data_IF_402268639733
#
_entry.id   IF_402268639733
#
_cell.length_a   1.000
_cell.length_b   1.000
_cell.length_c   1.000
_cell.angle_alpha   90.00
_cell.angle_beta   90.00
_cell.angle_gamma   90.00
#
_symmetry.space_group_name_H-M   'P 1'
#
loop_
_entity.id
_entity.type
_entity.pdbx_description
1 polymer ?
#
# COMPACT_ATOMS: atom_id res chain seq x y z
N UNK A 1 9.89 66.22 -39.83
CA UNK A 1 9.86 66.23 -37.93
C UNK A 1 9.37 64.74 -37.85
N UNK A 2 10.56 63.89 -37.15
CA UNK A 2 10.52 62.80 -36.46
C UNK A 2 9.06 63.12 -35.35
N UNK A 3 8.23 62.26 -35.00
CA UNK A 3 7.87 61.08 -34.23
C UNK A 3 8.09 59.82 -33.96
N UNK A 4 9.24 59.66 -32.86
CA UNK A 4 9.44 57.89 -32.91
C UNK A 4 8.56 57.42 -31.75
N UNK A 5 7.91 56.24 -32.28
CA UNK A 5 6.66 55.28 -31.27
C UNK A 5 8.05 54.76 -29.78
N UNK A 6 8.30 55.90 -28.78
CA UNK A 6 8.64 54.89 -27.75
C UNK A 6 7.85 53.57 -27.12
N UNK A 7 8.33 52.66 -27.57
CA UNK A 7 7.32 51.23 -26.56
C UNK A 7 8.52 51.12 -25.60
N UNK A 8 7.43 51.21 -24.39
CA UNK A 8 8.16 51.20 -22.65
C UNK A 8 7.75 49.78 -22.38
N UNK A 9 8.85 49.32 -22.50
CA UNK A 9 8.90 47.53 -21.94
C UNK A 9 9.35 47.74 -20.25
N UNK A 10 7.77 47.52 -19.60
CA UNK A 10 8.56 47.34 -17.78
C UNK A 10 8.77 45.90 -18.02
N UNK A 11 9.95 45.94 -17.85
CA UNK A 11 10.90 44.80 -17.10
C UNK A 11 10.33 44.25 -15.90
N UNK A 12 9.75 43.35 -15.71
CA UNK A 12 9.22 42.84 -14.32
C UNK A 12 10.24 41.82 -13.87
N UNK A 13 11.05 42.60 -12.87
CA UNK A 13 12.24 41.67 -12.40
C UNK A 13 11.36 40.43 -11.08
N UNK A 14 11.04 39.63 -11.77
CA UNK A 14 10.73 38.35 -11.01
C UNK A 14 11.65 37.65 -9.59
N UNK A 15 11.56 38.72 -8.73
CA UNK A 15 12.43 37.44 -7.65
C UNK A 15 11.50 36.54 -7.39
N UNK A 16 12.93 35.86 -7.54
CA UNK A 16 12.27 33.98 -7.29
C UNK A 16 12.98 33.93 -6.07
N UNK A 17 12.05 34.23 -4.98
CA UNK A 17 12.26 33.75 -3.45
C UNK A 17 12.53 31.97 -3.79
N UNK A 18 13.72 31.50 -2.96
CA UNK A 18 14.33 30.17 -2.74
C UNK A 18 12.96 29.49 -2.16
N UNK A 19 12.40 28.61 -2.99
CA UNK A 19 11.47 27.78 -2.64
C UNK A 19 11.81 26.91 -0.91
N UNK A 20 11.29 27.32 0.13
CA UNK A 20 12.28 27.17 1.33
C UNK A 20 11.68 25.37 1.23
N UNK A 21 13.01 24.58 1.35
CA UNK A 21 13.24 23.00 1.54
C UNK A 21 11.58 22.61 2.35
N UNK A 22 10.97 21.90 1.80
CA UNK A 22 9.86 21.60 2.48
C UNK A 22 9.67 20.99 3.79
N UNK A 23 9.37 22.03 4.58
CA UNK A 23 9.35 21.37 6.10
C UNK A 23 9.15 20.06 6.40
N UNK A 24 10.12 19.00 7.01
CA UNK A 24 9.56 17.57 7.34
C UNK A 24 8.40 17.52 7.84
N UNK A 25 7.98 16.81 7.53
CA UNK A 25 6.23 15.97 7.96
C UNK A 25 6.38 15.20 9.64
N UNK A 26 5.81 16.16 10.46
CA UNK A 26 5.77 15.65 11.71
C UNK A 26 5.33 15.06 12.36
N UNK A 27 5.85 14.41 13.22
CA UNK A 27 5.08 13.26 14.50
C UNK A 27 3.67 13.87 14.73
N UNK A 28 3.38 14.86 14.97
CA UNK A 28 1.99 15.53 15.65
C UNK A 28 0.65 16.08 14.29
N UNK A 29 1.56 16.15 13.27
CA UNK A 29 0.73 16.05 11.68
C UNK A 29 0.56 14.38 11.48
N UNK A 30 1.57 13.83 11.52
CA UNK A 30 0.89 12.47 11.65
C UNK A 30 -0.29 11.84 12.20
N UNK A 31 0.06 11.68 13.48
CA UNK A 31 -0.90 11.71 14.60
C UNK A 31 -2.84 11.86 14.00
N UNK A 32 -2.46 13.77 14.04
CA UNK A 32 -3.91 14.37 13.78
C UNK A 32 -4.59 13.78 12.21
N UNK A 33 -3.81 12.88 11.28
CA UNK A 33 -4.35 12.96 10.14
C UNK A 33 -4.90 11.63 10.39
N UNK A 34 -4.04 10.34 10.67
CA UNK A 34 -4.47 9.51 11.44
C UNK A 34 -5.49 9.14 12.34
N UNK A 35 -5.57 9.87 12.64
CA UNK A 35 -6.89 10.45 13.89
C UNK A 35 -8.07 10.10 13.26
N UNK A 36 -8.06 11.58 11.96
CA UNK A 36 -9.01 11.64 11.37
C UNK A 36 -9.63 10.60 10.28
N UNK A 37 -8.29 9.90 9.77
CA UNK A 37 -8.17 8.67 8.88
C UNK A 37 -9.24 7.15 9.82
N UNK A 38 -8.90 7.35 10.89
CA UNK A 38 -9.42 6.34 11.75
C UNK A 38 -10.73 6.72 12.72
N UNK A 39 -11.29 8.13 12.34
CA UNK A 39 -12.59 8.37 12.74
C UNK A 39 -13.47 7.87 11.35
N UNK A 40 -13.02 8.11 9.87
CA UNK A 40 -13.78 7.81 9.12
C UNK A 40 -14.20 6.64 9.13
N UNK A 41 -13.06 5.67 8.71
CA UNK A 41 -12.63 4.11 8.71
C UNK A 41 -13.59 3.43 10.02
N UNK A 42 -14.12 4.25 11.29
CA UNK A 42 -14.56 3.86 12.41
C UNK A 42 -16.22 4.03 11.72
N UNK A 43 -16.83 5.26 11.45
CA UNK A 43 -17.77 6.01 10.52
C UNK A 43 -18.30 4.60 10.20
N UNK A 44 -17.66 4.17 8.91
CA UNK A 44 -17.64 3.22 7.99
C UNK A 44 -18.26 1.80 8.20
N UNK A 45 -17.33 1.70 9.75
CA UNK A 45 -17.80 0.26 9.94
C UNK A 45 -19.49 -0.20 10.06
N UNK A 46 -19.68 -1.34 9.83
CA UNK A 46 -21.25 -1.98 10.14
C UNK A 46 -21.24 -1.86 11.73
N UNK A 47 -22.48 -1.32 12.03
CA UNK A 47 -22.80 -1.97 13.55
C UNK A 47 -24.58 -2.22 13.15
N UNK A 48 -24.65 -3.43 13.48
CA UNK A 48 -25.90 -4.37 13.29
C UNK A 48 -26.86 -4.01 13.41
N UNK A 49 -28.18 -3.97 12.65
CA UNK A 49 -28.99 -3.21 13.52
C UNK A 49 -29.76 -3.54 14.81
N UNK A 50 -29.25 -4.99 14.92
CA UNK A 50 -29.83 -5.98 15.89
C UNK A 50 -29.02 -5.66 17.13
N UNK A 51 -28.12 -4.98 17.03
CA UNK A 51 -27.29 -4.68 18.16
C UNK A 51 -28.29 -4.30 19.30
N UNK A 52 -28.65 -4.19 20.75
CA UNK A 52 -29.51 -3.28 21.30
C UNK A 52 -28.55 -1.92 21.58
N UNK A 53 -27.75 -1.89 21.99
CA UNK A 53 -26.80 -0.86 22.22
C UNK A 53 -26.49 0.32 20.96
N UNK A 54 -26.13 1.57 21.29
CA UNK A 54 -25.63 2.31 20.15
C UNK A 54 -24.26 2.43 19.73
N UNK A 55 -24.13 2.34 18.66
CA UNK A 55 -22.07 2.64 17.94
C UNK A 55 -21.27 3.34 19.20
N UNK A 56 -20.53 2.66 19.86
CA UNK A 56 -19.83 3.23 20.89
C UNK A 56 -18.93 4.15 19.95
N UNK A 57 -18.54 5.21 20.57
CA UNK A 57 -17.49 6.01 20.01
C UNK A 57 -16.02 5.51 19.89
N UNK A 58 -15.23 6.27 18.55
CA UNK A 58 -14.07 5.26 18.37
C UNK A 58 -13.04 5.39 19.37
N UNK A 59 -12.61 6.52 20.32
CA UNK A 59 -12.12 6.87 21.22
C UNK A 59 -12.35 5.70 21.93
N UNK A 60 -13.49 4.94 22.44
CA UNK A 60 -14.02 4.17 23.53
C UNK A 60 -13.21 2.55 23.02
N UNK A 61 -13.09 2.25 22.27
CA UNK A 61 -12.95 1.05 21.75
C UNK A 61 -11.20 1.40 21.31
N UNK A 62 -10.64 2.49 19.86
CA UNK A 62 -9.53 2.40 19.61
C UNK A 62 -9.15 3.92 20.31
N UNK A 63 -8.35 3.76 20.93
CA UNK A 63 -8.13 5.65 21.68
C UNK A 63 -7.20 6.26 20.96
N UNK A 64 -6.93 6.94 21.08
CA UNK A 64 -5.90 8.25 19.94
C UNK A 64 -4.29 7.64 20.85
N UNK A 65 -4.07 7.09 22.00
CA UNK A 65 -2.78 6.50 22.40
C UNK A 65 -2.81 5.53 21.44
N UNK A 66 -3.67 4.50 21.16
CA UNK A 66 -3.19 3.35 20.62
C UNK A 66 -3.12 3.67 19.04
N UNK A 67 -3.62 4.82 18.92
CA UNK A 67 -3.25 5.13 17.31
C UNK A 67 -1.76 5.90 17.38
N UNK A 68 -1.64 6.81 18.33
CA UNK A 68 -0.08 7.28 18.10
C UNK A 68 0.67 6.26 17.99
N UNK A 69 0.83 4.68 18.96
CA UNK A 69 1.93 4.03 19.12
C UNK A 69 1.93 3.35 17.61
N UNK A 70 0.67 3.21 16.76
CA UNK A 70 0.62 2.53 15.76
C UNK A 70 1.04 3.32 14.74
N UNK A 71 1.70 5.05 14.56
CA UNK A 71 2.44 5.79 14.18
C UNK A 71 3.30 5.66 14.46
N UNK A 72 4.20 5.45 15.40
CA UNK A 72 5.10 5.57 16.22
C UNK A 72 5.94 3.96 15.10
N UNK A 73 5.35 3.28 15.54
CA UNK A 73 5.35 1.70 14.96
C UNK A 73 5.54 1.63 13.54
N UNK A 74 4.94 2.83 12.61
CA UNK A 74 5.11 2.70 11.49
C UNK A 74 6.30 3.68 10.94
N UNK A 75 6.95 4.06 11.54
CA UNK A 75 8.24 5.25 11.87
C UNK A 75 9.44 3.93 11.64
N UNK A 76 9.38 3.31 13.45
CA UNK A 76 10.03 2.41 13.30
C UNK A 76 10.26 1.39 12.30
N UNK A 77 9.40 0.74 11.88
CA UNK A 77 9.42 0.02 10.13
C UNK A 77 10.38 0.72 9.17
N UNK A 78 9.80 1.86 8.93
CA UNK A 78 10.75 2.87 8.03
C UNK A 78 11.98 2.94 8.29
N UNK A 79 12.47 2.93 10.07
CA UNK A 79 13.95 2.97 10.22
C UNK A 79 14.20 1.41 9.97
N UNK A 80 14.34 0.62 10.50
CA UNK A 80 13.84 -0.68 10.40
C UNK A 80 14.40 -1.21 8.63
N UNK A 81 13.50 -0.96 8.05
CA UNK A 81 13.46 -1.50 6.62
C UNK A 81 14.73 -0.47 5.98
N UNK A 82 15.14 0.51 6.34
CA UNK A 82 16.57 1.05 6.12
C UNK A 82 18.13 0.80 6.78
N UNK A 83 17.57 0.15 7.87
CA UNK A 83 19.21 0.22 8.44
C UNK A 83 19.04 -1.63 8.65
N UNK A 84 17.93 -1.88 8.33
CA UNK A 84 18.37 -4.11 8.23
C UNK A 84 18.43 -4.55 6.55
N UNK A 85 18.05 -3.62 5.88
CA UNK A 85 17.76 -3.68 4.58
C UNK A 85 18.17 -2.83 3.74
N UNK A 86 18.88 -2.09 4.09
CA UNK A 86 19.23 -0.89 2.96
C UNK A 86 18.15 0.08 2.38
N UNK A 87 16.69 -0.46 2.42
CA UNK A 87 15.78 0.49 1.39
C UNK A 87 15.63 1.32 1.84
N UNK A 88 15.35 2.69 1.09
CA UNK A 88 14.65 3.87 1.53
C UNK A 88 13.57 4.07 0.86
N UNK A 89 12.33 4.94 1.21
CA UNK A 89 11.20 5.52 0.85
C UNK A 89 11.54 6.22 -0.13
N UNK A 90 11.36 6.50 -0.95
CA UNK A 90 12.58 7.76 -1.70
C UNK A 90 10.65 8.28 -2.48
N UNK A 91 10.34 9.64 -2.49
CA UNK A 91 9.13 10.28 -3.17
C UNK A 91 8.77 9.72 -4.37
N UNK A 92 9.51 9.36 -5.24
CA UNK A 92 8.90 8.70 -6.77
C UNK A 92 7.88 7.39 -5.97
N UNK A 93 8.41 6.60 -5.30
CA UNK A 93 7.90 5.37 -4.79
C UNK A 93 5.99 5.66 -3.78
N UNK A 94 6.60 6.84 -2.93
CA UNK A 94 5.21 7.31 -2.89
C UNK A 94 4.30 7.29 -3.25
N UNK A 95 4.84 8.32 -4.65
CA UNK A 95 3.84 8.90 -5.49
C UNK A 95 2.91 7.73 -6.35
N UNK A 96 4.30 6.87 -6.69
CA UNK A 96 3.33 5.60 -7.09
C UNK A 96 2.65 4.59 -6.42
N UNK A 97 3.00 4.68 -5.02
CA UNK A 97 1.68 4.05 -4.58
C UNK A 97 0.62 4.42 -4.06
N UNK A 98 0.01 5.93 -4.26
CA UNK A 98 -0.98 7.09 -4.35
C UNK A 98 -1.44 6.29 -5.76
N UNK A 99 -1.05 6.93 -6.55
CA UNK A 99 -1.63 5.96 -7.98
C UNK A 99 -2.19 4.64 -8.05
N UNK A 100 -1.54 3.93 -7.27
CA UNK A 100 -1.56 2.52 -6.74
C UNK A 100 -2.52 2.17 -6.60
N UNK A 101 -3.02 3.20 -4.99
CA UNK A 101 -4.10 3.17 -3.95
C UNK A 101 -5.77 3.56 -5.14
N UNK A 102 -4.99 4.82 -5.91
CA UNK A 102 -6.29 5.58 -6.87
C UNK A 102 -7.01 4.90 -7.35
N UNK A 103 -5.95 4.24 -8.01
CA UNK A 103 -6.58 2.95 -9.37
C UNK A 103 -6.89 1.59 -9.13
N UNK A 104 -6.79 0.99 -7.90
CA UNK A 104 -6.88 -0.38 -7.51
C UNK A 104 -7.79 -0.29 -6.36
N UNK A 105 -8.02 0.77 -6.27
CA UNK A 105 -8.99 0.38 -4.90
C UNK A 105 -10.81 -0.25 -5.38
N UNK A 106 -11.02 -1.64 -4.04
CA UNK A 106 -11.95 -2.13 -4.53
C UNK A 106 -13.24 -1.56 -3.92
N UNK A 107 -13.01 -0.49 -2.83
CA UNK A 107 -13.65 0.47 -2.59
C UNK A 107 -13.35 1.80 -2.41
N UNK A 108 -14.16 2.71 -3.55
CA UNK A 108 -14.11 3.94 -4.23
C UNK A 108 -14.19 5.37 -3.44
N UNK A 109 -15.54 4.58 -3.01
CA UNK A 109 -16.61 5.61 -2.37
C UNK A 109 -15.64 5.66 -1.11
N UNK A 110 -15.35 4.94 0.01
CA UNK A 110 -14.55 4.69 1.07
C UNK A 110 -13.50 5.54 0.92
N UNK A 111 -12.63 5.05 -0.13
CA UNK A 111 -11.63 6.00 -0.69
C UNK A 111 -11.72 7.57 -0.35
N UNK A 112 -12.58 8.26 -1.25
CA UNK A 112 -12.95 9.20 -0.98
C UNK A 112 -13.23 10.06 -0.08
N UNK A 113 -13.95 9.51 1.12
CA UNK A 113 -13.91 9.90 2.37
C UNK A 113 -12.89 10.08 3.08
N UNK A 114 -12.08 9.17 2.99
CA UNK A 114 -10.98 9.16 3.41
C UNK A 114 -10.01 10.57 3.24
N UNK A 115 -9.57 10.46 1.46
CA UNK A 115 -9.25 11.82 0.66
C UNK A 115 -9.92 13.06 1.71
N UNK A 116 -11.08 13.40 1.17
CA UNK A 116 -12.34 14.12 1.71
C UNK A 116 -11.57 14.46 3.66
N UNK A 117 -11.45 13.19 4.42
CA UNK A 117 -10.85 13.17 5.74
C UNK A 117 -9.02 13.85 5.63
N UNK A 118 -8.68 13.84 4.66
CA UNK A 118 -7.18 14.49 4.72
C UNK A 118 -7.38 15.77 4.20
N UNK A 119 -7.91 17.01 4.01
CA UNK A 119 -8.80 18.42 2.87
C UNK A 119 -7.96 17.92 1.58
N UNK A 120 -8.00 16.58 1.19
CA UNK A 120 -7.66 16.45 -0.44
C UNK A 120 -5.75 16.43 -0.43
N UNK A 121 -5.14 16.89 0.41
CA UNK A 121 -3.77 17.64 0.81
C UNK A 121 -3.15 16.56 0.36
N UNK A 122 -2.18 16.77 -0.75
CA UNK A 122 -1.36 15.42 -1.24
C UNK A 122 -0.19 15.21 -0.34
N UNK A 123 0.45 15.93 0.58
CA UNK A 123 1.67 15.82 1.43
C UNK A 123 0.81 15.05 2.01
N UNK A 124 -0.31 15.33 2.96
CA UNK A 124 -0.87 14.50 4.29
C UNK A 124 -1.42 12.90 3.87
N UNK A 125 -1.97 13.09 1.86
CA UNK A 125 -2.18 11.35 1.52
C UNK A 125 -0.91 10.72 1.26
N UNK A 126 0.44 11.42 0.96
CA UNK A 126 1.33 10.65 0.59
C UNK A 126 1.86 10.22 2.03
N UNK A 127 1.91 11.01 3.32
CA UNK A 127 2.95 10.63 5.00
C UNK A 127 1.89 10.02 5.35
N UNK A 128 0.81 10.12 5.18
CA UNK A 128 -0.53 9.29 6.22
C UNK A 128 -1.06 7.91 5.66
N UNK A 129 -1.28 8.03 4.55
CA UNK A 129 -2.04 7.50 3.23
C UNK A 129 -1.14 6.41 2.49
N UNK A 130 -0.29 6.83 2.11
CA UNK A 130 0.46 6.05 1.01
C UNK A 130 1.92 5.66 1.70
N UNK A 131 2.77 6.30 2.30
CA UNK A 131 3.73 5.71 3.16
C UNK A 131 3.45 4.64 4.00
N UNK A 132 2.88 4.61 4.81
CA UNK A 132 2.87 3.60 5.95
C UNK A 132 2.57 2.46 5.16
N UNK A 133 1.75 2.23 4.52
CA UNK A 133 1.11 1.01 3.65
C UNK A 133 2.28 0.49 2.79
N UNK A 134 3.21 1.44 2.03
CA UNK A 134 4.37 1.20 1.18
C UNK A 134 5.40 0.83 2.01
N UNK A 135 5.76 0.88 3.34
CA UNK A 135 6.89 0.72 4.48
C UNK A 135 6.29 -0.70 4.74
N UNK A 136 5.43 -0.95 5.43
CA UNK A 136 4.84 -2.16 5.80
C UNK A 136 5.01 -3.19 4.70
N UNK A 137 4.59 -3.28 3.64
CA UNK A 137 4.27 -3.69 2.35
C UNK A 137 5.89 -4.41 2.04
N UNK A 138 6.87 -3.40 2.25
CA UNK A 138 8.50 -3.19 1.68
C UNK A 138 8.82 -4.36 2.64
N UNK A 139 8.63 -3.98 4.11
CA UNK A 139 9.34 -4.47 5.02
C UNK A 139 9.01 -6.27 5.24
N UNK A 140 7.67 -6.17 4.75
CA UNK A 140 7.25 -7.75 5.06
C UNK A 140 7.90 -8.71 3.89
N UNK A 141 7.77 -7.97 2.34
CA UNK A 141 9.02 -8.42 1.59
C UNK A 141 10.26 -8.70 1.59
N UNK A 142 10.69 -7.93 2.23
CA UNK A 142 12.05 -8.08 2.46
C UNK A 142 12.27 -9.10 3.14
N UNK A 143 11.44 -8.85 4.73
CA UNK A 143 11.64 -10.01 5.85
C UNK A 143 11.62 -11.52 5.30
N UNK A 144 10.36 -11.72 4.33
CA UNK A 144 9.88 -12.85 3.60
C UNK A 144 11.20 -13.86 2.86
N UNK A 145 11.58 -13.11 2.29
CA UNK A 145 12.58 -13.32 1.60
C UNK A 145 14.55 -13.17 1.51
N UNK A 146 14.84 -13.36 3.09
CA UNK A 146 15.71 -12.80 4.15
C UNK A 146 16.00 -14.09 4.33
N UNK A 147 17.08 -14.13 3.89
CA UNK A 147 17.86 -15.57 4.02
C UNK A 147 18.49 -15.84 5.30
N UNK A 148 18.49 -14.87 6.27
CA UNK A 148 19.35 -14.87 7.57
C UNK A 148 18.03 -15.27 8.25
N UNK A 149 16.79 -15.33 8.14
CA UNK A 149 15.87 -15.89 8.61
C UNK A 149 15.10 -16.95 8.17
N UNK A 150 15.10 -16.98 6.90
CA UNK A 150 14.64 -17.95 6.42
C UNK A 150 15.57 -19.49 5.74
N UNK A 151 16.30 -19.06 5.73
CA UNK A 151 17.82 -20.03 4.87
C UNK A 151 17.77 -21.44 5.65
N UNK A 152 18.09 -21.56 6.67
CA UNK A 152 18.20 -22.72 7.60
C UNK A 152 16.98 -23.39 7.40
N UNK A 153 15.61 -22.52 7.18
CA UNK A 153 14.27 -23.65 7.12
C UNK A 153 13.93 -23.85 5.72
N UNK A 154 14.95 -23.13 4.53
CA UNK A 154 14.43 -23.49 3.48
C UNK A 154 15.59 -24.77 2.89
N UNK A 155 16.57 -24.73 3.44
CA UNK A 155 17.48 -25.83 3.60
C UNK A 155 16.99 -26.78 3.48
N UNK A 156 16.24 -27.29 4.93
CA UNK A 156 16.21 -28.30 5.50
C UNK A 156 14.65 -28.25 4.74
N UNK A 157 13.71 -28.03 4.67
CA UNK A 157 12.50 -28.25 3.36
C UNK A 157 13.39 -28.71 2.31
N UNK A 158 14.49 -28.43 1.48
CA UNK A 158 14.87 -28.58 -0.20
C UNK A 158 15.53 -30.13 0.25
N UNK A 159 16.24 -30.05 1.40
CA UNK A 159 16.22 -31.42 1.51
C UNK A 159 15.43 -32.68 2.24
N UNK A 160 14.31 -32.18 2.56
CA UNK A 160 12.84 -32.98 2.94
C UNK A 160 12.68 -33.94 1.61
N UNK A 161 12.20 -32.43 0.83
CA UNK A 161 11.66 -32.84 -0.39
C UNK A 161 12.49 -33.48 -1.39
N UNK A 162 13.75 -33.17 -1.82
CA UNK A 162 14.76 -34.34 -2.58
C UNK A 162 14.86 -35.51 -1.41
N UNK A 163 14.90 -35.63 -0.52
CA UNK A 163 14.79 -37.20 -0.05
C UNK A 163 13.41 -37.88 0.11
N UNK A 164 12.25 -37.10 0.14
CA UNK A 164 11.08 -38.03 -0.29
C UNK A 164 10.99 -38.24 -1.65
N UNK A 165 10.95 -40.00 -1.75
CA UNK A 165 10.72 -40.78 -3.49
C UNK A 165 9.42 -40.63 -3.55
N UNK A 166 8.04 -39.87 -2.69
CA UNK A 166 7.15 -39.91 -3.63
C UNK A 166 6.98 -38.20 -4.11
N UNK A 167 7.40 -37.45 -3.91
CA UNK A 167 7.66 -36.37 -4.76
C UNK A 167 8.34 -36.55 -6.12
N UNK A 168 9.14 -37.16 -6.45
CA UNK A 168 10.23 -37.77 -7.21
C UNK A 168 8.99 -38.22 -8.38
N UNK A 169 8.08 -38.93 -8.30
CA UNK A 169 7.20 -39.72 -9.12
C UNK A 169 6.12 -38.56 -9.59
N UNK A 170 5.69 -37.30 -8.92
CA UNK A 170 5.00 -36.43 -9.76
C UNK A 170 5.88 -35.87 -10.69
N UNK A 171 7.07 -35.61 -11.00
CA UNK A 171 7.53 -34.88 -12.30
C UNK A 171 7.32 -35.77 -13.62
N UNK A 172 6.88 -37.21 -13.47
CA UNK A 172 6.72 -37.81 -14.53
C UNK A 172 5.24 -38.42 -14.95
N UNK A 173 3.85 -37.50 -14.02
CA UNK A 173 2.62 -38.08 -14.55
C UNK A 173 1.94 -36.85 -14.79
N UNK A 174 2.40 -35.33 -14.65
CA UNK A 174 2.08 -34.67 -15.26
C UNK A 174 1.58 -34.47 -16.45
N UNK A 175 1.32 -35.63 -17.16
CA UNK A 175 0.16 -35.42 -18.40
C UNK A 175 -1.00 -34.68 -18.05
N UNK A 176 -1.08 -33.53 -18.27
CA UNK A 176 -2.71 -33.28 -18.46
C UNK A 176 -3.05 -33.79 -19.85
N UNK A 177 -4.15 -35.42 -18.54
CA UNK A 177 -4.83 -35.75 -19.55
C UNK A 177 -5.92 -34.75 -20.35
N UNK A 178 -5.79 -34.50 -21.19
CA UNK A 178 -6.87 -34.18 -21.90
C UNK A 178 -8.24 -35.07 -21.95
N UNK A 179 -8.24 -35.35 -21.13
CA UNK A 179 -9.74 -36.43 -20.77
C UNK A 179 -10.95 -36.29 -22.02
N UNK A 180 -10.84 -37.42 -22.90
CA UNK A 180 -11.29 -37.01 -24.05
C UNK A 180 -12.89 -37.11 -23.47
N UNK A 181 -13.99 -35.90 -23.57
CA UNK A 181 -15.45 -35.65 -23.47
C UNK A 181 -15.60 -36.90 -24.14
N UNK A 182 -16.73 -37.88 -23.48
CA UNK A 182 -17.12 -39.02 -23.80
C UNK A 182 -18.31 -38.72 -23.80
N UNK A 183 -19.41 -39.08 -24.33
CA UNK A 183 -20.50 -38.96 -25.04
C UNK A 183 -21.22 -39.99 -23.84
N UNK A 184 -22.50 -39.77 -23.54
CA UNK A 184 -23.77 -41.02 -22.88
C UNK A 184 -23.97 -42.60 -23.37
N UNK A 185 -22.86 -42.98 -24.59
CA UNK A 185 -22.49 -44.00 -25.45
C UNK A 185 -21.38 -44.44 -24.98
N UNK A 186 -20.34 -43.53 -24.15
CA UNK A 186 -18.92 -43.67 -24.22
C UNK A 186 -18.27 -44.11 -25.00
N UNK A 187 -18.68 -43.18 -25.86
CA UNK A 187 -17.79 -43.00 -27.44
C UNK A 187 -17.39 -41.79 -27.51
N UNK A 188 -15.91 -41.33 -27.62
CA UNK A 188 -14.97 -40.12 -27.88
C UNK A 188 -15.79 -38.88 -28.93
N UNK A 189 -16.02 -37.59 -28.89
CA UNK A 189 -16.52 -36.77 -29.11
C UNK A 189 -16.23 -36.51 -30.24
N UNK A 190 -16.25 -36.17 -31.29
CA UNK A 190 -14.98 -35.71 -32.86
C UNK A 190 -14.89 -34.74 -32.44
N UNK A 191 -14.08 -33.94 -32.69
CA UNK A 191 -13.21 -32.28 -32.28
C UNK A 191 -13.66 -31.68 -33.31
N UNK A 192 -15.07 -30.35 -33.30
CA UNK A 192 -15.14 -29.99 -34.45
C UNK A 192 -14.14 -28.99 -35.08
N UNK A 193 -14.03 -29.02 -36.41
CA UNK A 193 -12.81 -28.43 -37.43
C UNK A 193 -13.42 -27.13 -37.60
#
# INVERSE_FOLDING_TARGET
MHLAKAALIAMLVVSAAPLAADEPFRAEQRLACHIALEDVRWQARIWPVDNPKPKPARRAILSDEVIQARVERSLQMELALRELYGVRIEAEAVQAEINRILRASRAPAALADLLVALDHDPRRVAECLARPLLVERRLRNAYARDQRWHGALLDSIQAEIVSDRRLRETDTHFVLDHEQVIDEAGQPVPERA
#
